data_IF_147829571182
#
_entry.id   IF_147829571182
#
_cell.length_a   1.000
_cell.length_b   1.000
_cell.length_c   1.000
_cell.angle_alpha   90.00
_cell.angle_beta   90.00
_cell.angle_gamma   90.00
#
_symmetry.space_group_name_H-M   'P 1'
#
loop_
_entity.id
_entity.type
_entity.pdbx_description
1 polymer ?
#
# COMPACT_ATOMS: atom_id res chain seq x y z
N UNK A 1 8.75 37.80 -2.22
CA UNK A 1 9.78 36.18 -2.55
C UNK A 1 8.66 35.34 -3.07
N UNK A 2 8.41 34.75 -4.16
CA UNK A 2 7.92 33.34 -4.75
C UNK A 2 7.45 32.32 -4.39
N UNK A 3 7.07 31.90 -3.03
CA UNK A 3 6.97 30.42 -2.45
C UNK A 3 6.73 29.90 -4.00
N UNK A 4 5.89 30.59 -4.63
CA UNK A 4 5.64 29.26 -6.04
C UNK A 4 6.54 28.27 -6.72
N UNK A 5 7.72 28.72 -6.67
CA UNK A 5 8.86 28.07 -7.42
C UNK A 5 9.43 27.18 -6.67
N UNK A 6 9.72 26.60 -5.09
CA UNK A 6 9.98 25.78 -4.70
C UNK A 6 9.39 24.41 -4.94
N UNK A 7 7.91 24.62 -4.59
CA UNK A 7 6.80 23.64 -4.69
C UNK A 7 6.65 22.88 -6.20
N UNK A 8 6.94 23.76 -6.85
CA UNK A 8 7.24 23.49 -7.77
C UNK A 8 8.75 22.53 -8.99
N UNK A 9 9.59 23.17 -8.17
CA UNK A 9 10.67 22.28 -8.40
C UNK A 9 10.79 20.90 -7.79
N UNK A 10 9.86 21.26 -6.27
CA UNK A 10 10.40 19.90 -5.50
C UNK A 10 9.62 18.85 -5.95
N UNK A 11 8.00 18.97 -6.73
CA UNK A 11 7.36 18.16 -6.82
C UNK A 11 8.13 17.34 -8.77
N UNK A 12 8.45 18.39 -9.12
CA UNK A 12 9.00 18.10 -10.66
C UNK A 12 10.45 17.43 -10.48
N UNK A 13 10.99 17.26 -9.22
CA UNK A 13 12.46 16.64 -9.35
C UNK A 13 11.94 15.23 -9.18
N UNK A 14 13.64 14.45 -10.34
CA UNK A 14 13.46 13.29 -11.04
C UNK A 14 12.91 12.31 -9.46
N UNK A 15 13.58 12.42 -8.46
CA UNK A 15 13.28 11.67 -7.28
C UNK A 15 12.27 11.76 -6.34
N UNK A 16 11.25 12.60 -6.57
CA UNK A 16 10.43 13.27 -6.21
C UNK A 16 9.41 12.08 -5.86
N UNK A 17 9.02 10.92 -6.82
CA UNK A 17 8.00 10.05 -7.10
C UNK A 17 8.97 8.70 -5.84
N UNK A 18 10.16 8.69 -6.32
CA UNK A 18 10.30 7.34 -5.37
C UNK A 18 10.38 7.63 -3.62
N UNK A 19 10.72 8.96 -3.41
CA UNK A 19 10.73 10.07 -2.00
C UNK A 19 9.45 9.87 -1.43
N UNK A 20 8.28 10.17 -2.43
CA UNK A 20 7.12 10.01 -1.98
C UNK A 20 6.84 8.72 -1.53
N UNK A 21 6.95 7.56 -2.08
CA UNK A 21 6.42 6.24 -1.93
C UNK A 21 7.47 6.13 -1.09
N UNK A 22 8.72 6.10 -0.40
CA UNK A 22 9.70 5.17 0.39
C UNK A 22 9.00 6.27 1.92
N UNK A 23 9.19 7.30 1.99
CA UNK A 23 8.84 7.83 3.04
C UNK A 23 7.41 8.39 3.16
N UNK A 24 6.43 8.21 2.16
CA UNK A 24 5.01 8.11 2.66
C UNK A 24 4.57 6.54 3.15
N UNK A 25 5.27 5.72 2.39
CA UNK A 25 5.45 3.97 2.88
C UNK A 25 5.47 4.22 4.46
N UNK A 26 6.95 4.90 5.13
CA UNK A 26 7.19 5.02 6.05
C UNK A 26 6.18 5.36 7.42
N UNK A 27 5.83 6.82 6.73
CA UNK A 27 4.62 7.24 7.83
C UNK A 27 3.61 6.90 7.38
N UNK A 28 2.89 6.35 6.64
CA UNK A 28 1.94 5.28 7.04
C UNK A 28 1.70 4.54 8.01
N UNK A 29 3.12 3.41 7.57
CA UNK A 29 3.33 2.34 8.68
C UNK A 29 3.52 2.97 10.15
N UNK A 30 4.19 3.45 10.51
CA UNK A 30 4.16 4.35 11.95
C UNK A 30 3.08 4.59 12.56
N UNK A 31 2.05 5.27 11.61
CA UNK A 31 0.42 6.09 11.94
C UNK A 31 0.05 4.82 12.39
N UNK A 32 0.15 3.56 10.89
CA UNK A 32 -0.78 1.83 11.41
C UNK A 32 -0.27 1.75 12.92
N UNK A 33 1.02 1.78 13.20
CA UNK A 33 1.41 0.98 14.76
C UNK A 33 0.82 2.19 15.46
N UNK A 34 1.09 3.17 15.71
CA UNK A 34 0.56 3.93 16.68
C UNK A 34 -1.56 3.84 17.17
N UNK A 35 -1.93 3.72 15.82
CA UNK A 35 -2.91 3.33 15.67
C UNK A 35 -3.86 1.88 16.09
N UNK A 36 -2.39 1.04 15.82
CA UNK A 36 -2.80 -0.30 16.52
C UNK A 36 -2.56 -0.55 18.05
N UNK A 37 -1.95 0.25 18.40
CA UNK A 37 -1.31 0.47 19.59
C UNK A 37 -2.96 1.26 20.65
N UNK A 38 -3.48 1.58 20.31
CA UNK A 38 -4.93 2.10 20.95
C UNK A 38 -6.05 1.70 20.28
N UNK A 39 -5.98 0.93 19.30
CA UNK A 39 -6.99 0.40 19.33
C UNK A 39 -6.72 -1.35 18.61
N UNK A 40 -6.36 -2.24 19.48
CA UNK A 40 -5.55 -3.17 19.02
C UNK A 40 -6.60 -4.40 18.74
N UNK A 41 -7.76 -4.29 18.33
CA UNK A 41 -8.70 -5.13 16.92
C UNK A 41 -8.32 -4.97 15.50
N UNK A 42 -7.37 -3.53 15.25
CA UNK A 42 -7.11 -3.64 13.75
C UNK A 42 -5.86 -4.52 13.83
N UNK A 43 -5.03 -5.24 14.66
CA UNK A 43 -4.09 -6.07 14.49
C UNK A 43 -4.74 -7.59 14.64
N UNK A 44 -5.39 -7.95 13.36
CA UNK A 44 -6.03 -9.37 13.48
C UNK A 44 -4.87 -10.59 13.50
N UNK A 45 -3.60 -10.71 12.45
CA UNK A 45 -2.69 -11.69 13.08
C UNK A 45 -1.34 -11.16 12.48
N UNK A 46 0.10 -11.62 13.43
CA UNK A 46 0.99 -11.08 12.89
C UNK A 46 1.43 -10.61 10.72
N UNK A 47 1.02 -9.55 10.58
CA UNK A 47 1.29 -9.05 9.40
C UNK A 47 -0.07 -9.15 8.76
N UNK A 48 -1.09 -8.95 9.04
CA UNK A 48 -2.59 -9.06 8.58
C UNK A 48 -3.31 -7.84 9.75
N UNK A 49 -3.71 -6.86 9.21
CA UNK A 49 -4.19 -5.55 10.17
C UNK A 49 -6.20 -5.80 9.40
N UNK A 50 -6.64 -5.49 10.09
CA UNK A 50 -8.27 -5.31 9.23
C UNK A 50 -8.60 -4.16 8.72
N UNK A 51 -7.91 -3.03 8.45
CA UNK A 51 -7.18 -1.64 8.13
C UNK A 51 -5.70 -1.56 7.96
N UNK A 52 -5.45 -1.68 6.68
CA UNK A 52 -4.14 -1.41 6.59
C UNK A 52 -3.40 0.05 6.07
N UNK A 53 -3.23 0.57 6.39
CA UNK A 53 -2.94 2.07 5.83
C UNK A 53 -2.16 2.44 4.71
N UNK A 54 -1.19 1.52 5.10
CA UNK A 54 0.58 1.23 3.85
C UNK A 54 -0.27 1.26 2.60
N UNK A 55 -0.84 0.22 2.67
CA UNK A 55 -1.80 -0.15 0.72
C UNK A 55 -2.58 0.73 0.47
N UNK A 56 -2.47 2.18 1.25
CA UNK A 56 -3.32 3.51 0.55
C UNK A 56 -2.45 4.45 0.36
N UNK A 57 -1.01 4.25 0.79
CA UNK A 57 -0.43 5.00 0.19
C UNK A 57 0.34 4.50 -1.02
N UNK A 58 0.63 3.16 -0.61
CA UNK A 58 1.07 2.48 -1.99
C UNK A 58 0.28 2.42 -3.56
N UNK A 59 -1.06 2.51 -3.09
CA UNK A 59 -1.85 2.72 -4.14
C UNK A 59 -1.78 4.41 -4.37
N UNK A 60 -1.86 5.28 -4.41
CA UNK A 60 -1.96 6.95 -4.16
C UNK A 60 -0.40 6.88 -5.03
N UNK A 61 0.95 6.13 -4.50
CA UNK A 61 2.17 6.08 -5.50
C UNK A 61 2.14 5.93 -6.60
N UNK A 62 1.44 4.74 -6.84
CA UNK A 62 1.21 3.96 -7.79
C UNK A 62 0.50 4.81 -8.67
N UNK A 63 -0.77 5.31 -8.85
CA UNK A 63 -1.77 6.29 -9.46
C UNK A 63 -1.19 6.99 -9.96
N UNK A 64 -0.01 8.39 -9.07
CA UNK A 64 0.30 9.46 -9.28
C UNK A 64 1.59 9.27 -9.79
N UNK A 65 2.46 8.48 -9.87
CA UNK A 65 3.85 8.05 -10.25
C UNK A 65 4.10 6.90 -10.69
N UNK A 66 3.39 5.86 -10.90
CA UNK A 66 3.05 4.53 -11.30
C UNK A 66 4.60 3.70 -11.04
N UNK A 67 5.24 3.22 -11.90
CA UNK A 67 6.32 2.24 -11.56
C UNK A 67 7.25 3.15 -10.55
N UNK A 68 7.61 4.27 -10.96
CA UNK A 68 8.77 4.78 -9.81
C UNK A 68 7.81 5.11 -8.43
N UNK A 69 6.59 5.14 -8.57
CA UNK A 69 6.12 5.39 -6.89
C UNK A 69 6.24 3.94 -5.91
N UNK A 70 5.95 2.89 -7.19
CA UNK A 70 5.58 1.86 -6.63
C UNK A 70 7.63 1.35 -6.03
N UNK A 71 8.48 1.49 -6.78
CA UNK A 71 9.75 1.65 -6.46
C UNK A 71 10.30 1.94 -5.16
N UNK A 72 9.57 3.51 -5.40
CA UNK A 72 9.58 4.34 -3.94
C UNK A 72 8.97 3.38 -2.75
N UNK A 73 8.01 2.75 -2.81
CA UNK A 73 7.19 2.14 -1.78
C UNK A 73 7.98 1.06 -1.59
N UNK A 74 8.38 0.24 -2.63
CA UNK A 74 9.71 -0.65 -2.21
C UNK A 74 10.70 -0.53 -1.05
N UNK A 75 11.42 0.40 -1.69
CA UNK A 75 12.70 1.09 -0.56
C UNK A 75 12.02 1.19 0.82
N UNK A 76 10.82 1.75 1.05
CA UNK A 76 10.66 1.88 2.27
C UNK A 76 10.23 0.78 2.80
N UNK A 77 9.16 -0.23 2.03
CA UNK A 77 8.83 -1.25 2.61
C UNK A 77 9.88 -2.45 3.12
N UNK A 78 10.88 -2.56 2.38
CA UNK A 78 12.29 -3.51 2.94
C UNK A 78 12.58 -2.65 4.12
N UNK A 79 12.89 -1.75 4.13
CA UNK A 79 13.52 -1.01 5.97
C UNK A 79 12.33 -1.77 7.07
N UNK A 80 10.99 -1.17 6.83
CA UNK A 80 9.74 -1.36 7.66
C UNK A 80 9.45 -2.68 7.83
N UNK A 81 9.68 -3.75 6.61
CA UNK A 81 10.02 -5.13 6.91
C UNK A 81 10.70 -5.61 7.97
N UNK A 82 12.52 -5.39 7.53
CA UNK A 82 13.56 -5.56 8.39
C UNK A 82 12.94 -5.29 9.82
N UNK A 83 12.77 -4.08 10.49
CA UNK A 83 12.07 -3.97 11.44
C UNK A 83 11.12 -4.92 12.30
N UNK A 84 10.22 -4.83 11.11
CA UNK A 84 9.06 -5.86 11.90
C UNK A 84 9.09 -7.08 12.24
N UNK A 85 10.24 -7.78 11.11
CA UNK A 85 10.23 -9.15 11.14
C UNK A 85 11.77 -9.47 12.01
N UNK A 86 12.36 -8.28 12.43
CA UNK A 86 13.83 -8.57 12.25
C UNK A 86 14.17 -9.79 13.23
N UNK A 87 13.24 -9.84 14.15
CA UNK A 87 13.49 -11.39 15.49
C UNK A 87 13.17 -12.21 14.44
N UNK A 88 12.87 -12.86 13.76
CA UNK A 88 12.44 -14.11 13.19
C UNK A 88 13.54 -14.55 12.53
N UNK A 89 13.94 -15.89 13.08
CA UNK A 89 15.36 -16.35 12.88
C UNK A 89 15.54 -16.84 10.98
N UNK A 90 14.61 -16.81 10.30
CA UNK A 90 14.49 -17.32 9.12
C UNK A 90 14.64 -16.27 8.43
N UNK A 91 14.56 -14.71 9.22
CA UNK A 91 14.68 -13.45 8.35
C UNK A 91 15.95 -13.26 7.43
N UNK A 92 15.72 -13.57 6.22
CA UNK A 92 17.11 -13.30 5.14
C UNK A 92 16.85 -12.37 4.02
N UNK A 93 17.71 -11.58 3.30
CA UNK A 93 17.42 -10.95 2.61
C UNK A 93 16.38 -11.26 1.38
N UNK A 94 16.58 -12.38 0.86
CA UNK A 94 15.60 -12.99 -0.12
C UNK A 94 14.11 -12.83 0.72
N UNK A 95 13.42 -12.79 1.73
CA UNK A 95 12.54 -13.07 2.10
C UNK A 95 11.85 -11.69 2.30
N UNK A 96 12.75 -10.77 2.59
CA UNK A 96 12.51 -9.22 2.79
C UNK A 96 11.95 -8.52 1.76
N UNK A 97 13.32 -8.75 0.35
CA UNK A 97 13.03 -8.92 -0.90
C UNK A 97 11.16 -9.04 -1.49
N UNK A 98 11.18 -10.03 -1.19
CA UNK A 98 10.15 -10.78 -1.72
C UNK A 98 8.72 -10.20 -0.83
N UNK A 99 8.57 -9.86 0.51
CA UNK A 99 7.86 -9.55 1.20
C UNK A 99 7.41 -7.86 0.55
N UNK A 100 8.90 -7.60 0.47
CA UNK A 100 8.31 -5.74 -0.03
C UNK A 100 8.11 -6.03 -1.53
N UNK A 101 8.52 -6.44 -2.22
CA UNK A 101 8.12 -6.74 -3.70
C UNK A 101 6.59 -6.78 -3.58
N UNK A 102 6.06 -8.09 -3.17
CA UNK A 102 4.89 -8.25 -3.06
C UNK A 102 3.72 -7.36 -2.96
N UNK A 103 4.30 -6.45 -1.69
CA UNK A 103 3.84 -5.10 -1.25
C UNK A 103 3.49 -4.41 -2.02
N UNK A 104 4.81 -3.56 -2.53
CA UNK A 104 5.17 -2.89 -3.52
C UNK A 104 4.82 -2.50 -4.60
N UNK A 105 4.34 -3.96 -5.28
CA UNK A 105 4.32 -4.17 -6.99
C UNK A 105 2.85 -4.58 -7.09
N UNK A 106 2.21 -5.25 -6.18
CA UNK A 106 1.07 -5.47 -6.63
C UNK A 106 -0.45 -4.60 -6.95
N UNK A 107 0.47 -3.55 -6.66
CA UNK A 107 -0.61 -2.26 -6.78
C UNK A 107 -0.38 -1.37 -8.54
N UNK A 108 0.65 -1.67 -8.94
CA UNK A 108 1.26 -1.56 -9.97
C UNK A 108 1.01 -2.66 -11.03
N UNK A 109 0.89 -3.78 -11.17
CA UNK A 109 0.70 -4.64 -11.48
C UNK A 109 -0.65 -4.86 -11.85
N UNK A 110 -1.77 -4.71 -10.84
CA UNK A 110 -3.25 -4.26 -11.14
C UNK A 110 -3.98 -2.99 -11.97
N UNK A 111 -2.97 -2.23 -12.02
CA UNK A 111 -3.00 -1.05 -12.18
C UNK A 111 -3.00 -1.01 -13.97
N UNK A 112 -1.93 -2.06 -14.21
CA UNK A 112 -1.18 -1.95 -15.57
C UNK A 112 -2.56 -3.28 -16.03
N UNK A 113 -2.47 -3.86 -15.63
CA UNK A 113 -3.87 -5.10 -15.78
C UNK A 113 -4.99 -4.11 -16.25
N UNK A 114 -5.41 -3.67 -15.02
CA UNK A 114 -7.01 -2.62 -15.33
C UNK A 114 -7.00 -1.56 -16.40
N UNK A 115 -5.72 -0.84 -16.93
CA UNK A 115 -5.53 -0.18 -17.35
C UNK A 115 -5.63 -1.07 -18.97
N UNK A 116 -5.16 -2.07 -19.42
CA UNK A 116 -4.63 -2.54 -20.50
C UNK A 116 -6.10 -3.34 -21.18
N UNK A 117 -6.57 -3.71 -20.29
CA UNK A 117 -8.18 -4.65 -19.94
C UNK A 117 -8.92 -2.96 -20.64
N UNK A 118 -9.12 -2.10 -19.90
CA UNK A 118 -10.05 -0.99 -20.31
C UNK A 118 -9.75 -0.48 -21.15
N UNK A 119 -8.34 -0.46 -21.58
CA UNK A 119 -7.72 0.36 -22.87
C UNK A 119 -7.49 1.82 -22.28
N UNK A 120 -7.44 2.00 -21.39
CA UNK A 120 -7.34 3.64 -20.56
C UNK A 120 -5.59 4.13 -21.18
N UNK A 121 -5.50 5.18 -21.39
CA UNK A 121 -4.61 5.35 -21.66
C UNK A 121 -2.93 5.69 -20.93
N UNK A 122 -2.08 5.63 -21.30
CA UNK A 122 -0.53 5.89 -20.30
C UNK A 122 -0.22 6.97 -19.40
N UNK A 123 -1.16 7.98 -19.95
CA UNK A 123 -1.25 9.18 -18.69
C UNK A 123 -2.07 9.00 -17.69
N UNK A 124 -3.01 8.19 -17.62
CA UNK A 124 -4.37 7.90 -16.56
C UNK A 124 -5.16 9.07 -16.52
N UNK A 125 -4.73 10.10 -17.30
CA UNK A 125 -6.15 11.56 -17.20
C UNK A 125 -7.53 10.96 -17.16
N UNK A 126 -7.62 9.59 -17.78
CA UNK A 126 -9.05 9.16 -18.34
C UNK A 126 -9.24 8.12 -17.42
N UNK A 127 -8.76 8.54 -15.84
CA UNK A 127 -9.01 7.03 -15.31
C UNK A 127 -10.42 7.37 -14.01
N UNK A 128 -11.18 6.86 -14.44
CA UNK A 128 -12.14 7.15 -13.44
C UNK A 128 -12.59 6.47 -11.96
N UNK A 129 -13.16 7.20 -11.22
CA UNK A 129 -13.06 6.52 -9.72
C UNK A 129 -13.52 4.73 -9.77
N UNK A 130 -14.65 4.85 -10.80
CA UNK A 130 -14.70 2.89 -10.41
C UNK A 130 -13.32 2.28 -11.42
N UNK A 131 -12.81 2.68 -12.04
CA UNK A 131 -11.44 2.25 -12.49
C UNK A 131 -10.49 2.23 -11.42
N UNK A 132 -10.23 3.32 -10.92
CA UNK A 132 -9.61 3.56 -9.58
C UNK A 132 -10.14 2.31 -7.98
N UNK A 133 -11.32 2.06 -8.22
CA UNK A 133 -12.11 1.19 -6.97
C UNK A 133 -11.66 -0.41 -7.77
N UNK A 134 -11.72 -0.57 -9.15
CA UNK A 134 -11.56 -2.05 -9.73
C UNK A 134 -9.71 -2.34 -9.57
N UNK A 135 -9.12 -1.35 -9.45
CA UNK A 135 -7.47 -1.51 -8.53
C UNK A 135 -7.38 -1.90 -7.51
N UNK A 136 -7.98 -0.79 -6.89
CA UNK A 136 -7.55 -1.27 -5.17
C UNK A 136 -8.12 -2.63 -4.96
N UNK A 137 -9.27 -3.35 -5.37
CA UNK A 137 -10.31 -4.17 -5.24
C UNK A 137 -8.80 -5.17 -5.76
N UNK A 138 -8.79 -5.64 -6.94
CA UNK A 138 -7.93 -6.50 -7.20
C UNK A 138 -6.31 -6.47 -7.39
N UNK A 139 -5.60 -5.40 -6.64
CA UNK A 139 -4.31 -5.14 -6.17
C UNK A 139 -4.41 -5.64 -4.40
N UNK A 140 -5.62 -5.93 -4.10
CA UNK A 140 -5.35 -6.35 -2.19
C UNK A 140 -5.71 -7.31 -2.47
N UNK A 141 -6.68 -8.38 -3.47
CA UNK A 141 -6.85 -9.51 -3.67
C UNK A 141 -5.55 -10.14 -4.11
N UNK A 142 -4.49 -9.66 -4.99
CA UNK A 142 -3.13 -10.23 -5.62
C UNK A 142 -2.56 -9.49 -3.87
N UNK A 143 -2.55 -8.62 -3.65
CA UNK A 143 -1.49 -8.35 -2.27
C UNK A 143 -1.71 -9.82 -1.21
N UNK A 144 -3.02 -10.07 -0.75
CA UNK A 144 -3.16 -11.22 0.30
C UNK A 144 -2.54 -12.23 -0.36
N UNK A 145 -3.43 -13.05 -1.52
CA UNK A 145 -2.65 -14.06 -2.35
C UNK A 145 -1.57 -14.41 -1.92
N UNK A 146 -0.60 -13.37 -2.69
CA UNK A 146 0.86 -13.89 -2.41
C UNK A 146 1.49 -13.44 -1.10
N UNK A 147 1.02 -13.01 -0.32
CA UNK A 147 1.59 -12.82 1.39
C UNK A 147 1.26 -14.08 1.57
N UNK A 148 0.17 -14.34 1.41
CA UNK A 148 -0.60 -16.04 2.51
C UNK A 148 -0.05 -16.53 1.94
N UNK A 149 0.45 -17.03 0.53
CA UNK A 149 1.39 -17.87 0.12
C UNK A 149 3.23 -18.47 0.92
N UNK A 150 3.49 -16.50 1.22
CA UNK A 150 4.75 -16.76 1.96
C UNK A 150 4.37 -17.28 3.47
N UNK A 151 3.32 -16.13 3.80
CA UNK A 151 3.54 -16.50 5.48
C UNK A 151 2.85 -18.10 5.77
N UNK A 152 2.03 -18.62 5.00
CA UNK A 152 2.03 -20.34 5.59
C UNK A 152 3.18 -21.51 5.30
N UNK A 153 4.10 -20.70 5.13
CA UNK A 153 5.96 -21.10 4.24
C UNK A 153 6.37 -20.71 5.91
N UNK A 154 6.37 -19.84 6.36
CA UNK A 154 7.05 -18.97 7.59
C UNK A 154 6.59 -19.64 8.83
N UNK A 155 7.74 -19.88 9.96
CA UNK A 155 7.18 -20.04 11.17
C UNK A 155 6.70 -18.66 12.04
N UNK A 156 5.59 -18.51 11.56
CA UNK A 156 4.70 -17.44 11.94
C UNK A 156 4.16 -17.83 13.24
N UNK A 157 3.58 -17.15 14.84
CA UNK A 157 3.31 -17.72 15.29
C UNK A 157 1.93 -17.12 15.58
N UNK A 158 0.80 -17.93 17.09
CA UNK A 158 -0.64 -17.83 16.62
C UNK A 158 -1.66 -18.63 15.77
N UNK A 159 -1.95 -17.64 14.63
CA UNK A 159 -2.95 -18.20 13.82
C UNK A 159 -2.05 -18.84 12.78
N UNK A 160 -1.05 -18.58 12.54
CA UNK A 160 -0.74 -19.45 11.46
C UNK A 160 0.04 -20.74 11.86
N UNK A 161 -0.31 -21.28 13.55
CA UNK A 161 0.17 -22.83 13.64
C UNK A 161 -0.76 -23.26 13.12
N UNK A 162 -0.80 -24.54 12.65
CA UNK A 162 -1.57 -25.16 12.04
C UNK A 162 -3.01 -25.02 12.01
N UNK A 163 -3.22 -24.39 11.11
CA UNK A 163 -4.45 -23.07 10.76
C UNK A 163 -5.52 -24.24 9.79
N UNK A 164 -6.81 -24.18 10.37
CA UNK A 164 -7.90 -24.70 9.67
C UNK A 164 -7.95 -24.70 8.41
N UNK A 165 -8.65 -24.85 7.37
CA UNK A 165 -8.83 -23.99 6.13
C UNK A 165 -10.01 -22.84 6.28
N UNK A 166 -10.74 -22.67 7.29
CA UNK A 166 -11.44 -21.99 7.90
C UNK A 166 -10.55 -20.69 8.11
N UNK A 167 -9.66 -20.87 8.98
CA UNK A 167 -8.94 -19.73 9.33
C UNK A 167 -7.76 -19.54 8.38
N UNK A 168 -7.50 -20.31 7.66
CA UNK A 168 -6.88 -19.67 6.35
C UNK A 168 -7.50 -18.77 5.59
N UNK A 169 -8.66 -19.23 5.44
CA UNK A 169 -9.59 -18.01 4.66
C UNK A 169 -9.78 -16.68 5.39
N UNK A 170 -9.82 -17.09 6.71
CA UNK A 170 -9.90 -16.02 7.15
C UNK A 170 -8.63 -14.64 7.37
N UNK A 171 -7.96 -15.47 7.32
CA UNK A 171 -6.31 -14.58 7.18
C UNK A 171 -6.24 -13.73 6.23
N UNK A 172 -6.59 -14.27 4.82
CA UNK A 172 -6.65 -13.87 3.47
C UNK A 172 -7.56 -13.10 3.37
N UNK A 173 -8.72 -13.21 3.81
CA UNK A 173 -9.70 -12.45 3.68
C UNK A 173 -9.74 -10.92 4.21
N UNK A 174 -9.27 -10.90 5.49
CA UNK A 174 -8.81 -10.11 6.49
C UNK A 174 -7.66 -9.04 5.92
N UNK A 175 -6.76 -9.35 5.21
CA UNK A 175 -5.96 -9.22 4.59
C UNK A 175 -5.86 -8.46 3.47
N UNK A 176 -6.85 -8.67 2.52
CA UNK A 176 -7.27 -8.58 1.45
C UNK A 176 -8.22 -6.99 1.68
N UNK A 177 -9.42 -7.31 3.23
CA UNK A 177 -9.92 -6.58 3.34
C UNK A 177 -8.99 -5.49 4.00
N UNK A 178 -8.05 -5.32 4.89
CA UNK A 178 -7.26 -4.19 5.20
C UNK A 178 -6.67 -3.54 4.33
N UNK A 179 -6.33 -4.55 3.14
CA UNK A 179 -5.80 -3.42 1.83
C UNK A 179 -6.63 -2.87 1.57
N UNK A 180 -7.52 -3.07 1.25
CA UNK A 180 -9.30 -2.52 0.55
C UNK A 180 -9.43 -1.24 1.10
N UNK A 181 -9.49 -1.23 2.19
CA UNK A 181 -9.92 -0.26 3.18
C UNK A 181 -8.90 0.66 3.20
N UNK A 182 -7.92 0.29 3.73
CA UNK A 182 -6.49 1.61 3.85
C UNK A 182 -6.60 2.05 2.91
N UNK A 183 -6.85 0.97 1.05
CA UNK A 183 -6.47 1.80 -0.30
C UNK A 183 -7.96 3.09 -0.11
N UNK A 184 -8.84 2.50 0.42
CA UNK A 184 -10.42 3.57 -0.06
C UNK A 184 -9.93 4.69 0.79
N UNK A 185 -9.64 4.30 2.49
CA UNK A 185 -9.32 5.60 3.27
C UNK A 185 -8.71 6.92 2.38
N UNK A 186 -7.17 6.38 1.86
CA UNK A 186 -6.12 6.83 1.71
C UNK A 186 -6.72 7.91 0.09
N UNK A 187 -7.56 7.35 -0.55
CA UNK A 187 -7.69 7.70 -1.86
C UNK A 187 -9.03 8.91 -1.65
N UNK A 188 -10.22 8.60 -0.97
CA UNK A 188 -11.21 9.20 -0.62
C UNK A 188 -10.54 10.66 -0.05
N UNK A 189 -9.70 10.26 1.08
CA UNK A 189 -9.12 11.54 1.80
C UNK A 189 -8.44 12.46 1.14
N UNK A 190 -7.80 11.63 0.07
CA UNK A 190 -6.47 13.11 -0.83
C UNK A 190 -7.97 13.62 -1.59
N UNK A 191 -8.84 12.81 -1.86
CA UNK A 191 -10.17 13.70 -2.89
C UNK A 191 -11.02 14.54 -2.27
N UNK A 192 -11.42 14.38 -0.69
CA UNK A 192 -11.74 15.24 0.01
C UNK A 192 -11.16 16.46 0.16
N UNK A 193 -9.86 16.32 0.41
CA UNK A 193 -8.55 16.94 0.43
C UNK A 193 -8.50 18.18 -0.76
N UNK A 194 -8.28 17.56 -2.02
CA UNK A 194 -8.60 18.34 -2.98
C UNK A 194 -9.30 19.02 -3.22
N UNK A 195 -10.51 18.39 -3.07
CA UNK A 195 -12.13 18.97 -2.92
C UNK A 195 -12.05 20.80 -2.22
N UNK A 196 -11.73 20.56 -0.70
CA UNK A 196 -11.72 21.68 0.47
C UNK A 196 -10.23 22.75 -0.14
N UNK A 197 -9.57 22.72 -1.10
CA UNK A 197 -8.52 23.06 -1.18
C UNK A 197 -8.74 23.98 -2.35
N UNK A 198 -9.64 23.09 -3.47
CA UNK A 198 -10.64 24.15 -4.00
C UNK A 198 -11.42 25.02 -3.96
N UNK A 199 -12.18 24.74 -3.18
CA UNK A 199 -13.37 25.26 -2.31
C UNK A 199 -12.98 26.47 -1.95
N UNK A 200 -11.87 26.25 -0.68
CA UNK A 200 -11.43 28.01 -0.36
C UNK A 200 -10.21 28.48 -1.01
N UNK A 201 -10.06 28.11 -2.38
CA UNK A 201 -9.40 29.16 -3.79
C UNK A 201 -10.44 30.10 -4.38
N UNK A 202 -11.66 29.72 -4.14
CA UNK A 202 -13.01 29.75 -5.10
C UNK A 202 -13.79 30.77 -4.29
N UNK A 203 -13.84 30.42 -2.46
CA UNK A 203 -13.64 31.66 -1.98
C UNK A 203 -12.76 32.70 -1.15
#
# INVERSE_FOLDING_TARGET
>A
MHPTNFIKTLVNAKLAPYLFGALGWILMWELQGALQRQIAALDYATGVALIFLPAGIRTLAVLIFGFRGAAGVFLGCNLTTLLYFGDLPVLNLWLVLSISAISAFSAYVMMQLVCRWKKIGANLDELTFNDALSIVITQGLLSASLHQIIFAHLPLDGAYVDPTAIETFMLWAAMAAGDIVGSMLLMLSAIALSNLFQSLRHA
#
